data_IF_036776559521
#
_entry.id   IF_036776559521
#
_cell.length_a   1.000
_cell.length_b   1.000
_cell.length_c   1.000
_cell.angle_alpha   90.00
_cell.angle_beta   90.00
_cell.angle_gamma   90.00
#
_symmetry.space_group_name_H-M   'P 1'
#
loop_
_entity.id
_entity.type
_entity.pdbx_description
1 polymer ?
#
# COMPACT_ATOMS: atom_id res chain seq x y z
N UNK A 1 15.36 -31.92 -5.59
CA UNK A 1 15.23 -32.03 -4.00
C UNK A 1 15.82 -30.68 -3.44
N UNK A 2 15.01 -29.09 -3.32
CA UNK A 2 14.12 -28.74 -2.90
C UNK A 2 14.12 -27.34 -3.39
N UNK A 3 13.48 -26.72 -4.24
CA UNK A 3 13.57 -24.88 -4.05
C UNK A 3 11.79 -24.09 -3.60
N UNK A 4 11.79 -25.30 -2.12
CA UNK A 4 10.38 -24.12 -1.56
C UNK A 4 10.93 -23.55 -0.18
N UNK A 5 11.92 -23.49 -0.08
CA UNK A 5 12.26 -22.59 1.39
C UNK A 5 12.55 -21.36 1.07
N UNK A 6 12.51 -20.37 0.16
CA UNK A 6 13.05 -19.03 0.04
C UNK A 6 11.52 -18.44 -0.25
N UNK A 7 10.43 -19.07 -0.57
CA UNK A 7 8.83 -18.16 -0.39
C UNK A 7 8.25 -18.05 1.07
N UNK A 8 8.38 -19.46 1.57
CA UNK A 8 7.97 -19.58 2.93
C UNK A 8 8.68 -18.89 3.58
N UNK A 9 10.32 -18.55 3.43
CA UNK A 9 10.94 -17.57 4.57
C UNK A 9 10.38 -16.46 4.13
N UNK A 10 10.39 -15.73 3.07
CA UNK A 10 10.03 -14.78 3.01
C UNK A 10 8.16 -14.31 3.63
N UNK A 11 7.52 -14.99 3.21
CA UNK A 11 6.23 -14.87 4.06
C UNK A 11 6.39 -14.83 5.24
N UNK A 12 7.00 -15.51 6.08
CA UNK A 12 7.26 -15.69 7.39
C UNK A 12 7.64 -14.53 7.95
N UNK A 13 8.72 -14.01 6.88
CA UNK A 13 9.70 -12.47 7.64
C UNK A 13 8.58 -11.43 7.22
N UNK A 14 7.98 -11.51 6.35
CA UNK A 14 6.47 -10.62 6.13
C UNK A 14 5.66 -10.43 6.78
N UNK A 15 5.11 -11.56 7.48
CA UNK A 15 3.95 -11.74 8.28
C UNK A 15 4.23 -11.19 10.25
N UNK A 16 6.07 -11.54 10.34
CA UNK A 16 5.92 -11.29 11.38
C UNK A 16 6.68 -9.71 11.56
N UNK A 17 6.66 -8.91 10.18
CA UNK A 17 6.26 -7.29 10.33
C UNK A 17 5.14 -7.29 10.31
N UNK A 18 4.18 -7.61 9.75
CA UNK A 18 2.53 -6.81 9.92
C UNK A 18 2.38 -7.55 11.07
N UNK A 19 2.57 -8.49 11.66
CA UNK A 19 2.22 -8.85 13.14
C UNK A 19 2.31 -7.85 14.32
N UNK A 20 3.57 -6.67 13.61
CA UNK A 20 3.98 -5.57 15.25
C UNK A 20 3.50 -4.13 14.33
N UNK A 21 2.82 -4.14 13.01
CA UNK A 21 1.83 -3.40 12.83
C UNK A 21 1.01 -2.42 13.42
N UNK A 22 0.50 -1.46 14.21
CA UNK A 22 -0.39 -0.99 14.20
C UNK A 22 -1.40 -0.77 13.23
N UNK A 23 -2.34 -1.06 12.82
CA UNK A 23 -3.10 -1.15 12.04
C UNK A 23 -4.27 -0.08 12.34
N UNK A 24 -4.65 0.87 11.91
CA UNK A 24 -5.89 1.62 12.40
C UNK A 24 -7.20 0.18 12.39
N UNK A 25 -8.59 0.69 12.76
CA UNK A 25 -9.98 0.00 12.63
C UNK A 25 -10.93 0.90 13.23
N UNK A 26 -11.93 1.20 11.87
CA UNK A 26 -11.75 0.64 10.62
C UNK A 26 -10.43 1.39 9.54
N UNK A 27 -10.26 0.30 8.70
CA UNK A 27 -8.27 0.58 8.27
C UNK A 27 -8.74 1.53 7.31
N UNK A 28 -7.87 2.44 7.46
CA UNK A 28 -7.37 3.61 6.55
C UNK A 28 -5.93 3.74 6.54
N UNK A 29 -5.71 3.95 5.26
CA UNK A 29 -3.92 3.74 4.84
C UNK A 29 -3.45 5.13 4.85
N UNK A 30 -4.29 6.38 5.37
CA UNK A 30 -3.27 7.74 5.04
C UNK A 30 -3.51 7.59 6.61
N UNK A 31 -4.31 7.30 7.67
CA UNK A 31 -4.30 7.23 8.99
C UNK A 31 -3.03 6.05 9.39
N UNK A 32 -3.29 5.23 8.74
CA UNK A 32 -2.04 3.89 8.84
C UNK A 32 -0.48 4.71 8.87
N UNK A 33 -0.80 5.51 8.02
CA UNK A 33 0.76 6.76 7.30
C UNK A 33 0.93 7.27 8.72
N UNK A 34 -0.06 8.27 8.85
CA UNK A 34 0.33 9.36 10.02
C UNK A 34 0.85 8.50 10.83
N UNK A 35 0.32 7.56 11.55
CA UNK A 35 1.09 6.32 12.49
C UNK A 35 1.87 6.21 12.33
N UNK A 36 2.79 5.67 11.62
CA UNK A 36 4.31 5.42 11.54
C UNK A 36 4.98 6.51 11.45
N UNK A 37 4.63 7.42 10.51
CA UNK A 37 5.56 9.18 10.58
C UNK A 37 5.69 9.44 12.41
N UNK A 38 4.39 9.10 12.86
CA UNK A 38 4.76 9.47 14.37
C UNK A 38 5.68 8.71 15.01
N UNK A 39 5.87 7.20 14.55
CA UNK A 39 6.71 5.89 14.68
C UNK A 39 8.02 6.01 14.92
N UNK A 40 8.07 6.40 14.00
CA UNK A 40 9.46 7.08 12.99
C UNK A 40 10.27 8.23 13.67
N UNK A 41 9.04 9.59 13.96
CA UNK A 41 9.80 10.89 14.46
C UNK A 41 9.89 11.61 13.05
N UNK A 42 10.09 10.96 11.74
CA UNK A 42 9.75 11.56 11.24
C UNK A 42 8.32 11.66 9.81
N UNK A 43 8.14 13.15 9.25
CA UNK A 43 7.42 13.13 8.80
C UNK A 43 7.18 12.73 7.67
N UNK A 44 6.36 12.20 7.09
CA UNK A 44 5.56 11.51 5.82
C UNK A 44 4.55 12.53 5.27
N UNK A 45 4.94 12.86 4.20
CA UNK A 45 3.82 13.65 3.44
C UNK A 45 3.39 12.81 2.32
N UNK A 46 2.44 12.44 1.83
CA UNK A 46 1.11 12.00 0.68
C UNK A 46 1.24 12.94 -0.39
N UNK A 47 1.54 12.88 -1.66
CA UNK A 47 1.41 13.52 -2.95
C UNK A 47 0.88 12.97 -4.16
N UNK A 48 -0.19 13.76 -3.79
CA UNK A 48 -1.14 13.04 -5.47
C UNK A 48 -0.73 13.30 -7.00
N UNK A 49 -0.89 12.69 -7.46
CA UNK A 49 -0.16 13.40 -8.92
C UNK A 49 -1.40 12.60 -10.17
N UNK A 50 -1.52 13.25 -11.17
CA UNK A 50 -2.21 12.25 -12.56
C UNK A 50 -1.42 11.37 -12.89
N UNK A 51 -2.03 10.26 -13.02
CA UNK A 51 -1.04 8.87 -13.50
C UNK A 51 -0.34 9.16 -15.04
N UNK A 52 0.39 8.65 -15.50
CA UNK A 52 1.21 8.59 -16.59
C UNK A 52 1.68 7.80 -16.96
N UNK A 53 1.92 7.18 -18.76
CA UNK A 53 1.92 5.71 -18.49
C UNK A 53 3.17 5.47 -18.63
N UNK A 54 4.50 6.20 -18.53
CA UNK A 54 5.88 6.66 -18.74
C UNK A 54 6.29 6.26 -17.18
N UNK A 55 5.67 6.18 -15.98
CA UNK A 55 5.56 6.45 -14.60
C UNK A 55 5.11 5.42 -13.66
N UNK A 56 6.21 5.18 -12.99
CA UNK A 56 5.47 3.97 -11.80
C UNK A 56 4.29 4.67 -10.70
N UNK A 57 3.67 3.87 -10.38
CA UNK A 57 2.53 4.16 -9.90
C UNK A 57 2.72 5.00 -8.38
N UNK A 58 4.02 4.76 -8.07
CA UNK A 58 4.12 5.13 -6.94
C UNK A 58 5.82 5.47 -6.76
N UNK A 59 6.10 6.28 -5.71
CA UNK A 59 7.68 6.48 -5.72
C UNK A 59 7.55 7.20 -4.49
N UNK A 60 8.54 6.50 -3.71
CA UNK A 60 9.35 7.55 -2.37
C UNK A 60 10.24 8.18 -2.57
N UNK A 61 10.54 9.14 -2.06
CA UNK A 61 11.49 10.33 -1.80
C UNK A 61 11.73 10.69 -0.16
N UNK A 62 13.42 10.02 -0.12
CA UNK A 62 13.49 10.28 1.42
C UNK A 62 14.29 11.80 1.38
N UNK A 63 13.51 12.83 1.99
CA UNK A 63 14.78 13.81 2.09
C UNK A 63 15.74 14.25 3.28
N UNK A 64 15.97 15.14 3.82
CA UNK A 64 16.96 15.15 5.22
C UNK A 64 16.03 15.41 6.11
N UNK A 65 14.44 15.90 6.06
CA UNK A 65 13.55 15.74 6.60
C UNK A 65 12.61 15.99 6.77
N UNK A 66 12.16 14.64 5.85
CA UNK A 66 11.18 14.42 5.42
C UNK A 66 10.87 13.43 4.40
N UNK A 67 9.63 12.32 4.63
CA UNK A 67 9.57 11.14 3.19
C UNK A 67 8.51 12.06 2.70
N UNK A 68 8.40 11.78 1.23
CA UNK A 68 7.54 11.55 0.53
C UNK A 68 7.42 10.56 -0.11
N UNK A 69 5.76 10.12 0.21
CA UNK A 69 4.93 9.15 -0.77
C UNK A 69 4.51 9.85 -2.16
N UNK A 70 4.53 9.65 -3.00
CA UNK A 70 4.26 10.80 -3.85
C UNK A 70 3.36 9.24 -4.93
N UNK A 71 2.42 9.50 -5.22
CA UNK A 71 1.39 8.15 -5.40
C UNK A 71 0.18 8.60 -6.85
N UNK A 72 -0.41 8.03 -8.10
CA UNK A 72 -1.36 8.01 -8.95
C UNK A 72 -2.45 8.50 -8.36
N UNK A 73 -3.17 9.70 -8.32
CA UNK A 73 -4.32 10.09 -8.24
C UNK A 73 -6.02 9.62 -8.48
N UNK A 74 -5.61 9.69 -9.43
CA UNK A 74 -6.55 9.27 -10.90
C UNK A 74 -6.59 7.90 -11.30
N UNK A 75 -6.52 6.85 -9.57
CA UNK A 75 -6.96 5.58 -9.95
C UNK A 75 -7.49 5.01 -8.93
N UNK A 76 -8.72 3.83 -8.62
CA UNK A 76 -8.96 3.16 -7.70
C UNK A 76 -8.95 3.10 -6.62
N UNK A 77 -9.99 3.35 -5.69
CA UNK A 77 -9.82 3.31 -3.98
C UNK A 77 -8.08 2.01 -3.45
N UNK A 78 -9.27 1.21 -4.26
CA UNK A 78 -8.31 -0.18 -3.70
C UNK A 78 -6.84 -0.22 -3.90
N UNK A 79 -6.45 0.32 -5.69
CA UNK A 79 -5.31 0.22 -6.18
C UNK A 79 -4.28 1.44 -5.15
N UNK A 80 -5.10 2.55 -5.34
CA UNK A 80 -4.44 3.94 -4.34
C UNK A 80 -4.02 3.24 -2.94
N UNK A 81 -4.74 2.71 -2.50
CA UNK A 81 -4.70 2.19 -0.75
C UNK A 81 -3.51 1.12 -1.56
N UNK A 82 -3.33 0.48 -2.30
CA UNK A 82 -2.31 -0.68 -2.68
C UNK A 82 -0.87 -0.31 -3.06
N UNK A 83 -1.17 1.10 -3.72
CA UNK A 83 -0.02 1.69 -4.00
C UNK A 83 0.82 2.97 -2.47
N UNK A 84 0.23 3.33 -1.86
CA UNK A 84 0.22 3.93 -0.80
C UNK A 84 1.00 2.83 0.74
N UNK A 85 0.26 1.67 0.75
CA UNK A 85 1.02 0.60 1.59
C UNK A 85 2.66 -0.18 0.82
N UNK A 86 2.65 -0.11 -0.28
CA UNK A 86 3.97 -0.62 -1.26
C UNK A 86 5.04 0.32 -0.94
N UNK A 87 4.39 1.89 -1.31
CA UNK A 87 5.53 2.67 -0.74
C UNK A 87 5.64 2.80 0.69
N UNK A 88 4.87 2.73 2.03
CA UNK A 88 5.12 2.57 3.23
C UNK A 88 5.58 1.30 3.43
N UNK A 89 5.29 0.16 3.01
CA UNK A 89 6.52 -1.04 3.13
C UNK A 89 7.82 -0.46 3.18
N UNK A 90 8.50 -0.20 1.93
CA UNK A 90 9.58 0.60 2.11
C UNK A 90 10.11 0.93 3.29
N UNK A 91 9.53 2.26 3.84
CA UNK A 91 10.12 3.04 4.97
C UNK A 91 9.61 1.78 6.02
N UNK A 92 8.72 1.05 6.34
CA UNK A 92 8.99 0.10 7.47
C UNK A 92 10.17 -0.95 7.42
N UNK A 93 10.26 -1.45 6.12
CA UNK A 93 11.51 -2.39 6.40
C UNK A 93 13.18 -1.73 6.07
N UNK A 94 12.97 -0.01 6.12
CA UNK A 94 14.13 0.63 6.40
C UNK A 94 14.83 0.95 4.77
N UNK A 95 14.38 0.43 3.46
CA UNK A 95 14.66 0.20 2.13
C UNK A 95 15.26 1.55 1.71
N UNK A 96 14.31 2.69 2.49
CA UNK A 96 14.71 4.17 1.98
C UNK A 96 16.21 4.27 2.48
N UNK A 97 16.95 3.45 3.46
CA UNK A 97 18.49 4.06 3.65
C UNK A 97 19.60 3.39 2.84
N UNK A 98 18.79 2.05 2.04
CA UNK A 98 19.81 1.01 1.32
C UNK A 98 19.95 1.65 -0.08
N UNK A 99 19.80 3.11 -0.82
CA UNK A 99 20.20 3.45 -1.74
C UNK A 99 21.14 4.38 -2.01
N UNK A 100 21.68 4.46 -0.82
CA UNK A 100 22.26 6.16 -1.35
C UNK A 100 23.74 5.95 -1.53
N UNK A 101 24.04 5.30 -2.33
CA UNK A 101 25.94 5.21 -2.82
C UNK A 101 25.39 4.98 -4.78
N UNK A 102 24.46 4.73 -5.69
CA UNK A 102 24.56 4.99 -7.01
C UNK A 102 23.26 4.57 -7.44
N UNK A 103 22.64 5.48 -8.48
CA UNK A 103 22.10 5.33 -9.22
C UNK A 103 21.82 6.95 -9.97
N UNK A 104 22.91 7.61 -9.94
CA UNK A 104 22.80 9.25 -11.09
C UNK A 104 22.68 8.93 -12.84
N UNK A 105 23.35 7.88 -13.05
CA UNK A 105 23.43 7.95 -14.46
C UNK A 105 22.36 6.77 -14.96
N UNK A 106 21.39 7.83 -15.53
CA UNK A 106 20.49 7.15 -16.79
C UNK A 106 19.15 8.38 -16.77
N UNK A 107 18.98 8.66 -15.76
CA UNK A 107 17.73 9.16 -15.72
C UNK A 107 17.24 11.17 -15.55
N UNK A 108 18.29 11.48 -16.72
CA UNK A 108 17.06 12.78 -16.98
C UNK A 108 16.11 12.56 -18.02
N UNK A 109 16.17 11.22 -18.22
CA UNK A 109 15.11 10.60 -19.34
C UNK A 109 14.11 10.34 -19.23
N UNK A 110 14.06 10.07 -17.66
CA UNK A 110 12.08 9.71 -17.05
C UNK A 110 11.96 10.29 -16.64
N UNK A 111 12.40 11.27 -15.87
CA UNK A 111 11.84 12.58 -15.19
C UNK A 111 12.32 14.15 -15.98
N UNK A 112 12.15 14.30 -17.01
CA UNK A 112 12.65 15.56 -17.29
C UNK A 112 12.64 17.30 -16.81
N UNK A 113 11.38 17.33 -16.19
CA UNK A 113 11.40 18.13 -15.46
C UNK A 113 11.34 18.68 -14.53
N UNK A 114 11.74 17.60 -13.53
CA UNK A 114 12.40 17.74 -11.98
C UNK A 114 14.48 18.27 -12.35
N UNK A 115 14.71 19.34 -11.75
CA UNK A 115 15.55 19.75 -11.53
C UNK A 115 16.71 19.09 -11.27
N UNK A 116 18.34 19.07 -11.90
CA UNK A 116 19.41 18.54 -11.55
C UNK A 116 19.24 17.51 -10.09
N UNK A 117 18.89 18.72 -8.93
CA UNK A 117 19.53 19.05 -7.79
C UNK A 117 17.81 18.20 -7.23
N UNK A 118 16.59 18.07 -7.50
CA UNK A 118 16.36 17.01 -7.84
C UNK A 118 16.46 15.57 -7.68
N UNK A 119 16.73 15.67 -9.13
CA UNK A 119 17.35 14.08 -9.73
C UNK A 119 18.28 13.47 -9.19
N UNK A 120 19.48 14.52 -8.57
CA UNK A 120 20.22 14.00 -7.58
C UNK A 120 19.82 13.21 -5.86
N UNK A 121 18.76 13.99 -5.59
CA UNK A 121 17.96 13.55 -4.28
C UNK A 121 16.79 12.41 -4.36
N UNK A 122 15.94 12.56 -5.51
CA UNK A 122 15.11 11.39 -6.09
C UNK A 122 15.86 10.00 -6.30
N UNK A 123 16.90 10.29 -6.98
CA UNK A 123 17.37 8.97 -7.39
C UNK A 123 19.13 8.51 -7.15
N UNK A 124 19.41 8.97 -5.92
CA UNK A 124 20.38 8.07 -5.53
C UNK A 124 19.82 7.32 -4.23
N UNK A 125 18.43 7.01 -4.30
CA UNK A 125 17.53 6.71 -3.62
C UNK A 125 16.22 5.32 -4.10
N UNK A 126 16.07 5.42 -5.14
CA UNK A 126 15.62 4.47 -5.80
C UNK A 126 15.66 3.43 -6.98
N UNK A 127 17.04 2.73 -6.86
CA UNK A 127 16.71 1.15 -7.65
C UNK A 127 16.51 0.12 -6.35
N UNK A 128 15.29 -0.44 -6.05
CA UNK A 128 15.18 -1.21 -5.37
C UNK A 128 15.79 -2.42 -5.82
N UNK A 129 16.33 -3.36 -4.87
CA UNK A 129 16.39 -4.60 -5.74
C UNK A 129 15.04 -5.84 -5.46
N UNK A 130 14.96 -6.17 -6.49
CA UNK A 130 14.07 -7.48 -6.62
C UNK A 130 13.58 -8.15 -5.79
N UNK A 131 14.59 -8.51 -4.16
CA UNK A 131 14.44 -9.19 -3.50
C UNK A 131 13.37 -7.98 -2.65
N UNK A 132 13.68 -6.75 -2.41
CA UNK A 132 13.28 -5.32 -1.60
C UNK A 132 11.76 -4.97 -1.70
N UNK A 133 11.74 -4.90 -3.60
CA UNK A 133 10.44 -5.34 -3.90
C UNK A 133 9.06 -6.05 -3.71
N UNK A 134 9.34 -7.59 -3.83
CA UNK A 134 8.54 -8.51 -3.60
C UNK A 134 8.42 -8.76 -1.78
N UNK A 135 9.22 -7.97 -1.03
CA UNK A 135 9.12 -7.49 0.32
C UNK A 135 7.93 -6.93 0.00
N UNK A 136 7.71 -5.73 -0.23
CA UNK A 136 7.02 -4.56 -0.06
C UNK A 136 5.81 -4.89 -0.65
N UNK A 137 5.77 -5.88 -1.76
CA UNK A 137 4.59 -6.06 -2.48
C UNK A 137 3.68 -7.18 -1.40
N UNK A 138 4.85 -7.70 -0.96
CA UNK A 138 3.63 -8.93 0.19
C UNK A 138 3.48 -8.31 1.43
N UNK A 139 3.94 -7.37 2.21
CA UNK A 139 3.88 -6.46 3.15
C UNK A 139 2.57 -5.61 2.60
N UNK A 140 2.59 -4.88 2.40
CA UNK A 140 1.08 -4.36 0.91
C UNK A 140 -0.26 -5.03 0.99
N UNK A 141 0.10 -6.36 0.47
CA UNK A 141 -0.91 -7.49 0.25
C UNK A 141 -1.28 -7.91 1.43
N UNK A 142 -0.57 -8.21 2.52
CA UNK A 142 -0.71 -9.03 4.21
C UNK A 142 -1.60 -8.10 4.71
N UNK A 143 -1.21 -6.54 4.97
CA UNK A 143 -1.95 -5.41 5.87
C UNK A 143 -3.38 -5.42 4.70
N UNK A 144 -3.77 -5.25 3.00
CA UNK A 144 -4.68 -5.47 2.77
C UNK A 144 -5.77 -6.43 2.95
N UNK A 145 -5.09 -7.75 3.08
CA UNK A 145 -6.21 -8.62 3.41
C UNK A 145 -7.01 -8.54 4.68
N UNK A 146 -5.46 -8.32 5.64
CA UNK A 146 -5.89 -7.97 7.25
C UNK A 146 -7.06 -7.34 7.82
N UNK A 147 -6.64 -5.69 6.77
CA UNK A 147 -7.82 -5.02 6.76
C UNK A 147 -9.43 -5.09 6.20
N UNK A 148 -9.39 -6.59 5.09
CA UNK A 148 -10.42 -6.71 4.55
C UNK A 148 -11.52 -7.36 5.86
N UNK A 149 -10.45 -8.76 6.85
CA UNK A 149 -11.28 -9.53 7.16
C UNK A 149 -11.43 -8.43 8.57
N UNK A 150 -11.09 -7.53 9.41
CA UNK A 150 -11.67 -6.88 10.51
C UNK A 150 -12.90 -5.41 10.10
N UNK A 151 -13.42 -5.73 8.35
CA UNK A 151 -14.70 -4.92 8.30
C UNK A 151 -15.99 -6.06 8.83
N UNK A 152 -16.43 -5.53 9.28
CA UNK A 152 -18.20 -6.33 10.09
C UNK A 152 -18.71 -6.56 8.71
N UNK A 153 -19.28 -7.96 8.25
CA UNK A 153 -19.84 -7.84 7.19
C UNK A 153 -20.91 -6.73 6.58
N UNK A 154 -20.68 -6.66 5.54
CA UNK A 154 -21.64 -5.10 5.12
C UNK A 154 -23.12 -6.13 5.32
N UNK A 155 -23.78 -5.96 6.26
CA UNK A 155 -25.72 -6.40 6.78
C UNK A 155 -25.89 -6.92 5.22
N UNK A 156 -26.05 -8.01 5.17
CA UNK A 156 -26.98 -8.55 4.44
C UNK A 156 -28.33 -8.19 4.33
N UNK A 157 -28.37 -6.95 3.48
CA UNK A 157 -30.05 -6.92 3.51
C UNK A 157 -30.82 -7.51 3.55
N UNK A 158 -31.60 -8.64 4.17
CA UNK A 158 -32.18 -9.75 4.32
C UNK A 158 -33.33 -8.60 3.12
N UNK A 159 -34.07 -9.22 2.15
CA UNK A 159 -35.03 -8.59 1.46
C UNK A 159 -35.92 -9.12 2.06
N UNK A 160 -37.53 -7.89 2.54
CA UNK A 160 -38.35 -8.23 3.37
C UNK A 160 -39.12 -9.66 2.39
N UNK A 161 -39.21 -10.88 3.12
CA UNK A 161 -39.96 -12.30 2.60
C UNK A 161 -41.11 -11.65 2.71
N UNK A 162 -41.56 -11.33 1.33
CA UNK A 162 -42.94 -11.35 1.46
C UNK A 162 -43.54 -12.49 1.62
N UNK A 163 -44.68 -13.18 2.99
CA UNK A 163 -44.87 -13.57 3.44
C UNK A 163 -45.96 -13.97 2.49
N UNK A 164 -46.27 -14.83 1.49
CA UNK A 164 -47.14 -15.45 0.67
C UNK A 164 -48.19 -16.16 1.29
N UNK A 165 -49.17 -15.79 2.21
CA UNK A 165 -50.26 -16.29 2.90
C UNK A 165 -50.95 -16.83 2.36
N UNK A 166 -50.78 -17.98 1.52
CA UNK A 166 -51.83 -19.39 1.18
C UNK A 166 -52.95 -19.13 2.13
N UNK A 167 -54.31 -18.59 1.76
CA UNK A 167 -55.41 -19.00 2.78
C UNK A 167 -56.96 -19.35 1.56
N UNK A 168 -56.61 -20.76 1.63
CA UNK A 168 -57.63 -21.99 1.13
C UNK A 168 -58.41 -21.44 2.41
N UNK A 169 -60.07 -21.82 2.25
CA UNK A 169 -60.92 -21.55 3.62
C UNK A 169 -62.36 -21.22 3.02
N UNK A 170 -62.55 -21.57 2.36
CA UNK A 170 -64.68 -22.01 1.82
C UNK A 170 -65.29 -20.81 3.16
N UNK A 171 -66.65 -20.41 3.02
CA UNK A 171 -68.07 -20.55 3.58
C UNK A 171 -69.00 -19.60 3.05
N UNK A 172 -69.82 -19.94 2.41
CA UNK A 172 -71.20 -19.53 2.71
C UNK A 172 -71.64 -18.17 2.63
N UNK A 173 -72.51 -17.73 1.38
CA UNK A 173 -74.16 -17.47 1.60
C UNK A 173 -74.54 -17.84 0.17
#
# INVERSE_FOLDING_TARGET
MGAGGGRTGLWRRCQAVVDRLDLPDPFDAETFIAGLARKRGRPIELIGVPARPDRPCGLLVTTARTDLIIYSSDTSSVHRRHILLHEAAHLVRGHDAAGAGSAAAGLGTLLPHLSPSLIRSVLGRTVYTEPQEREAELIATMIHHRAARGRPPLGRSVPPRHRIETMFGLGEV
#
